data_IF_335771446886
#
_entry.id   IF_335771446886
#
_cell.length_a   1.000
_cell.length_b   1.000
_cell.length_c   1.000
_cell.angle_alpha   90.00
_cell.angle_beta   90.00
_cell.angle_gamma   90.00
#
_symmetry.space_group_name_H-M   'P 1'
#
loop_
_entity.id
_entity.type
_entity.pdbx_description
1 polymer ?
#
# COMPACT_ATOMS: atom_id res chain seq x y z
N UNK A 1 19.59 4.70 12.09
CA UNK A 1 18.19 3.36 11.77
C UNK A 1 18.52 3.20 10.18
N UNK A 2 19.37 2.17 10.38
CA UNK A 2 19.04 1.00 8.44
C UNK A 2 18.49 0.51 8.08
N UNK A 3 17.84 1.83 7.24
CA UNK A 3 16.67 0.76 6.62
C UNK A 3 17.28 0.06 5.34
N UNK A 4 16.84 -1.91 5.60
CA UNK A 4 17.31 -2.50 4.64
C UNK A 4 16.03 -2.47 3.58
N UNK A 5 16.49 -1.73 2.51
CA UNK A 5 15.55 -1.59 1.48
C UNK A 5 16.28 -3.39 0.47
N UNK A 6 15.07 -4.11 0.91
CA UNK A 6 14.82 -5.20 0.10
C UNK A 6 14.17 -5.00 -0.94
N UNK A 7 13.67 -5.03 -2.15
CA UNK A 7 12.44 -4.86 -2.99
C UNK A 7 12.31 -5.63 -4.27
N UNK A 8 11.40 -6.77 -4.24
CA UNK A 8 11.13 -7.73 -5.38
C UNK A 8 10.10 -7.38 -5.87
N UNK A 9 9.87 -7.58 -7.05
CA UNK A 9 9.09 -6.89 -7.96
C UNK A 9 8.61 -8.03 -9.05
N UNK A 10 7.50 -8.06 -9.01
CA UNK A 10 6.53 -9.07 -10.31
C UNK A 10 6.27 -8.05 -11.47
N UNK A 11 6.54 -8.08 -12.41
CA UNK A 11 6.61 -7.97 -13.93
C UNK A 11 6.37 -9.40 -14.58
N UNK A 12 5.40 -9.38 -15.27
CA UNK A 12 4.53 -9.96 -16.57
C UNK A 12 4.66 -11.65 -15.73
N UNK A 13 4.85 -11.59 -14.90
CA UNK A 13 5.09 -13.18 -14.22
C UNK A 13 6.38 -13.50 -13.73
N UNK A 14 7.54 -12.44 -14.16
CA UNK A 14 8.77 -12.48 -13.65
C UNK A 14 9.32 -11.46 -12.34
N UNK A 15 10.42 -12.10 -11.97
CA UNK A 15 10.59 -11.95 -10.67
C UNK A 15 12.09 -10.63 -10.74
N UNK A 16 12.19 -9.63 -10.94
CA UNK A 16 12.65 -8.68 -10.66
C UNK A 16 13.64 -8.43 -8.89
N UNK A 17 15.07 -8.21 -8.79
CA UNK A 17 15.09 -8.11 -7.47
C UNK A 17 16.58 -7.07 -7.35
N UNK A 18 16.08 -6.41 -6.30
CA UNK A 18 17.14 -5.19 -6.06
C UNK A 18 17.31 -4.80 -4.70
N UNK A 19 18.34 -4.10 -4.18
CA UNK A 19 18.62 -3.37 -3.05
C UNK A 19 19.92 -4.59 -2.04
N UNK A 20 19.68 -4.37 -0.65
CA UNK A 20 20.30 -5.21 0.17
C UNK A 20 20.24 -6.88 -0.15
N UNK A 21 21.43 -7.02 -0.45
CA UNK A 21 21.73 -8.81 -0.56
C UNK A 21 22.83 -9.75 0.42
N UNK A 22 23.03 -9.64 1.23
CA UNK A 22 23.53 -9.88 2.79
C UNK A 22 23.53 -11.09 2.83
N UNK A 23 22.25 -11.89 2.65
CA UNK A 23 22.39 -13.09 2.52
C UNK A 23 22.35 -13.69 1.77
N UNK A 24 22.15 -12.96 0.47
CA UNK A 24 21.71 -13.74 -1.14
C UNK A 24 20.01 -13.17 -1.16
N UNK A 25 19.61 -12.98 -0.49
CA UNK A 25 18.01 -12.42 -0.51
C UNK A 25 17.71 -11.89 -1.99
N UNK A 26 18.44 -11.67 -2.64
CA UNK A 26 18.30 -11.37 -4.18
C UNK A 26 17.86 -12.18 -5.01
N UNK A 27 18.61 -13.59 -4.75
CA UNK A 27 18.52 -14.62 -5.31
C UNK A 27 19.32 -14.65 -6.82
N UNK A 28 20.42 -14.32 -7.03
CA UNK A 28 21.13 -13.70 -8.18
C UNK A 28 22.35 -14.68 -8.01
N UNK A 29 22.88 -15.57 -7.29
CA UNK A 29 24.10 -16.33 -7.12
C UNK A 29 25.23 -15.68 -5.93
N UNK A 30 24.77 -14.42 -5.67
CA UNK A 30 25.87 -13.52 -5.12
C UNK A 30 25.18 -13.01 -4.27
N UNK A 31 25.77 -12.43 -2.92
CA UNK A 31 25.79 -11.14 -1.82
C UNK A 31 25.88 -9.78 -1.74
N UNK A 32 26.35 -9.76 -3.19
CA UNK A 32 26.50 -8.45 -3.68
C UNK A 32 25.47 -7.37 -3.40
N UNK A 33 25.16 -6.26 -2.90
CA UNK A 33 23.99 -5.10 -3.29
C UNK A 33 23.88 -4.78 -4.43
N UNK A 34 22.34 -4.66 -4.82
CA UNK A 34 22.02 -4.38 -6.14
C UNK A 34 21.46 -2.96 -6.21
N UNK A 35 21.82 -1.88 -6.76
CA UNK A 35 21.07 -0.58 -7.01
C UNK A 35 19.76 -0.62 -7.64
N UNK A 36 20.05 -1.86 -8.88
CA UNK A 36 19.35 -1.73 -10.28
C UNK A 36 18.45 -2.81 -9.84
N UNK A 37 16.89 -3.09 -10.41
CA UNK A 37 16.81 -4.47 -10.50
C UNK A 37 16.47 -5.15 -11.20
N UNK A 38 17.02 -6.22 -11.39
CA UNK A 38 18.07 -7.09 -12.20
C UNK A 38 17.07 -8.56 -12.46
N UNK A 39 16.62 -9.20 -13.15
CA UNK A 39 15.72 -10.33 -13.45
C UNK A 39 16.60 -11.41 -12.82
N UNK A 40 15.75 -12.59 -11.72
CA UNK A 40 15.98 -13.71 -11.13
C UNK A 40 15.72 -15.01 -12.31
N UNK A 41 16.68 -15.09 -12.87
CA UNK A 41 16.22 -16.37 -14.03
C UNK A 41 16.25 -17.58 -13.59
N UNK A 42 17.09 -18.68 -13.35
CA UNK A 42 17.37 -19.40 -12.72
C UNK A 42 15.98 -20.56 -12.81
N UNK A 43 15.51 -21.20 -11.19
CA UNK A 43 14.44 -22.00 -11.10
C UNK A 43 12.97 -21.44 -11.59
N UNK A 44 13.24 -19.95 -11.80
CA UNK A 44 12.02 -19.59 -12.30
C UNK A 44 11.66 -19.00 -13.67
N UNK A 45 12.84 -19.54 -14.73
CA UNK A 45 13.24 -19.25 -15.92
C UNK A 45 11.73 -19.89 -16.20
N UNK A 46 11.27 -19.23 -17.66
CA UNK A 46 9.63 -20.11 -17.60
C UNK A 46 9.07 -20.50 -17.19
N UNK A 47 8.55 -19.95 -15.80
CA UNK A 47 7.27 -19.96 -14.95
C UNK A 47 7.04 -19.12 -14.93
N UNK A 48 5.67 -18.57 -14.12
CA UNK A 48 4.46 -17.82 -14.09
C UNK A 48 4.71 -17.87 -12.68
N UNK A 49 5.27 -16.87 -12.07
CA UNK A 49 5.03 -16.20 -10.56
C UNK A 49 3.92 -15.51 -10.32
N UNK A 50 3.05 -15.81 -9.26
CA UNK A 50 1.30 -14.97 -9.15
C UNK A 50 1.92 -14.40 -7.80
N UNK A 51 2.90 -14.51 -7.04
CA UNK A 51 2.85 -13.90 -6.19
C UNK A 51 4.58 -13.89 -5.37
N UNK A 52 4.96 -12.52 -4.60
CA UNK A 52 6.05 -12.81 -3.56
C UNK A 52 5.95 -12.76 -2.21
N UNK A 53 6.51 -12.90 -1.08
CA UNK A 53 6.89 -12.61 0.03
C UNK A 53 7.80 -12.36 0.43
N UNK A 54 8.43 -11.55 1.25
CA UNK A 54 9.77 -11.31 1.98
C UNK A 54 9.67 -11.30 3.00
N UNK A 55 10.38 -11.81 3.65
CA UNK A 55 11.42 -11.94 5.18
C UNK A 55 12.22 -10.68 5.18
N UNK A 56 13.22 -10.47 6.34
CA UNK A 56 13.78 -9.24 6.32
C UNK A 56 15.43 -9.73 5.17
N UNK A 57 15.75 -11.31 5.26
CA UNK A 57 16.69 -12.02 4.72
C UNK A 57 16.96 -12.62 3.86
N UNK A 58 15.43 -13.19 3.39
CA UNK A 58 14.95 -14.21 2.61
C UNK A 58 13.52 -13.97 2.01
N UNK A 59 13.50 -14.76 0.68
CA UNK A 59 12.53 -13.81 -0.51
C UNK A 59 12.12 -15.44 -0.80
N UNK A 60 10.58 -15.14 -0.87
CA UNK A 60 9.45 -16.38 -1.68
C UNK A 60 8.92 -16.54 -2.45
N UNK A 61 8.44 -17.09 -3.38
CA UNK A 61 7.57 -16.89 -4.40
C UNK A 61 6.89 -18.27 -4.83
N UNK A 62 5.32 -17.82 -4.87
CA UNK A 62 4.45 -18.65 -5.29
C UNK A 62 4.23 -19.01 -6.99
N UNK A 63 4.25 -20.03 -7.22
CA UNK A 63 4.32 -20.00 -8.66
C UNK A 63 2.90 -20.48 -8.95
N UNK A 64 2.34 -20.07 -10.19
CA UNK A 64 0.87 -20.66 -10.86
C UNK A 64 0.67 -21.99 -10.61
N UNK A 65 1.65 -23.12 -10.60
CA UNK A 65 1.39 -25.12 -10.34
C UNK A 65 1.23 -24.89 -8.99
N UNK A 66 1.39 -23.96 -7.80
CA UNK A 66 0.84 -23.61 -6.31
C UNK A 66 2.35 -24.16 -5.63
N UNK A 67 3.68 -24.32 -5.94
CA UNK A 67 4.63 -24.50 -5.78
C UNK A 67 5.28 -23.49 -4.94
N UNK A 68 6.42 -23.42 -4.13
CA UNK A 68 6.90 -22.15 -3.56
C UNK A 68 7.92 -22.53 -4.02
N UNK A 69 8.94 -21.33 -4.28
CA UNK A 69 10.65 -21.80 -4.47
C UNK A 69 11.02 -20.41 -3.42
N UNK A 70 12.20 -20.52 -2.30
CA UNK A 70 12.68 -19.61 -1.56
C UNK A 70 14.16 -19.42 -1.53
N UNK A 71 15.05 -18.06 -1.45
CA UNK A 71 16.11 -18.07 -1.24
C UNK A 71 16.65 -17.30 -0.27
N UNK A 72 17.83 -16.88 -0.36
CA UNK A 72 18.46 -15.98 0.71
C UNK A 72 18.90 -16.56 2.14
N UNK A 73 19.03 -15.65 3.14
CA UNK A 73 19.34 -16.48 3.99
C UNK A 73 18.43 -18.42 5.02
N UNK A 74 18.88 -19.15 5.51
CA UNK A 74 18.23 -20.11 6.32
C UNK A 74 18.83 -20.37 7.25
N UNK A 75 19.28 -19.39 8.16
CA UNK A 75 19.56 -19.91 9.38
C UNK A 75 17.98 -20.12 10.01
N UNK A 76 18.60 -21.52 11.12
CA UNK A 76 17.06 -22.18 12.17
C UNK A 76 16.34 -22.80 10.46
N UNK A 77 16.32 -23.06 9.31
CA UNK A 77 16.32 -23.53 8.01
C UNK A 77 14.50 -22.46 7.80
N UNK A 78 14.58 -21.33 7.91
CA UNK A 78 13.45 -20.77 7.78
C UNK A 78 13.34 -20.50 6.24
N UNK A 79 14.10 -21.09 5.03
CA UNK A 79 13.60 -21.12 3.58
C UNK A 79 12.47 -22.51 3.84
N UNK A 80 12.59 -23.43 4.65
CA UNK A 80 12.07 -24.74 4.33
C UNK A 80 12.79 -25.76 3.00
N UNK A 81 13.98 -25.53 2.53
CA UNK A 81 14.70 -26.47 1.92
C UNK A 81 14.98 -27.28 2.05
N UNK A 82 15.32 -28.07 3.46
CA UNK A 82 15.87 -29.09 3.62
C UNK A 82 18.05 -29.01 3.62
N UNK A 83 17.55 -27.80 3.17
CA UNK A 83 18.98 -27.97 3.30
C UNK A 83 20.39 -27.38 4.47
N UNK A 84 21.40 -27.74 4.82
CA UNK A 84 22.83 -27.19 5.73
C UNK A 84 23.03 -26.70 5.44
N UNK A 85 22.95 -26.02 4.49
CA UNK A 85 23.48 -24.69 3.97
C UNK A 85 22.51 -23.39 4.75
N UNK A 86 23.88 -22.41 5.36
CA UNK A 86 23.31 -21.58 5.74
C UNK A 86 22.38 -19.90 5.37
N UNK A 87 22.74 -20.18 4.26
CA UNK A 87 22.01 -19.61 2.90
C UNK A 87 21.81 -20.33 1.63
N UNK A 88 20.90 -19.54 0.88
CA UNK A 88 20.73 -20.03 -0.42
C UNK A 88 20.69 -18.97 -1.68
N UNK A 89 21.78 -19.10 -1.98
CA UNK A 89 21.96 -17.55 -3.17
C UNK A 89 21.16 -17.52 -4.11
N UNK A 90 20.43 -18.72 -4.42
CA UNK A 90 19.70 -18.97 -6.10
C UNK A 90 18.31 -19.46 -5.45
N UNK A 91 17.30 -19.37 -5.98
CA UNK A 91 16.08 -19.63 -5.71
C UNK A 91 16.45 -21.32 -5.69
N UNK A 92 15.52 -22.12 -4.59
CA UNK A 92 15.93 -23.54 -4.09
C UNK A 92 13.99 -23.86 -3.85
N UNK A 93 13.55 -24.98 -3.76
CA UNK A 93 12.47 -25.13 -3.63
C UNK A 93 12.41 -25.63 -2.18
N UNK A 94 11.00 -25.15 -1.50
CA UNK A 94 10.63 -25.47 -0.15
C UNK A 94 10.16 -27.00 -0.49
N UNK A 95 10.99 -27.69 0.26
CA UNK A 95 10.75 -29.42 -0.18
C UNK A 95 9.61 -30.25 0.58
N UNK A 96 9.37 -29.75 1.79
CA UNK A 96 8.06 -30.24 2.58
C UNK A 96 6.68 -29.76 1.85
N UNK A 97 6.87 -28.90 1.08
CA UNK A 97 5.55 -28.72 0.11
C UNK A 97 5.14 -29.14 -0.95
N UNK A 98 6.38 -30.08 -1.90
CA UNK A 98 6.45 -30.21 -2.95
C UNK A 98 5.18 -31.21 -3.64
N UNK A 99 4.39 -31.82 -2.55
CA UNK A 99 3.22 -32.41 -2.96
C UNK A 99 1.84 -31.61 -1.81
N UNK A 100 1.67 -30.14 -1.99
CA UNK A 100 0.75 -29.42 -1.60
C UNK A 100 0.60 -28.39 -2.58
N UNK A 101 -0.96 -27.89 -3.08
CA UNK A 101 -0.30 -27.13 -3.71
C UNK A 101 -1.04 -25.24 -3.25
N UNK A 102 -0.43 -25.00 -2.74
CA UNK A 102 -0.12 -23.40 -1.79
C UNK A 102 -0.81 -22.75 -3.05
N UNK A 103 -2.06 -21.76 -2.53
CA UNK A 103 -2.78 -20.42 -3.06
C UNK A 103 -2.30 -18.96 -2.15
N UNK A 104 -1.80 -19.13 -1.29
CA UNK A 104 -1.35 -17.95 -0.97
C UNK A 104 -0.18 -18.14 0.17
N UNK A 105 1.07 -16.97 0.17
CA UNK A 105 2.08 -17.28 1.44
C UNK A 105 2.45 -15.64 1.87
N UNK A 106 2.26 -15.72 2.76
CA UNK A 106 2.55 -14.62 4.05
C UNK A 106 3.96 -15.10 4.85
N UNK A 107 4.72 -13.43 4.98
CA UNK A 107 5.89 -13.60 5.47
C UNK A 107 5.84 -12.68 6.69
N UNK A 108 6.12 -13.33 8.02
CA UNK A 108 7.14 -12.01 8.79
C UNK A 108 7.79 -11.86 8.70
N UNK A 109 8.92 -11.64 10.03
CA UNK A 109 10.66 -11.30 9.99
C UNK A 109 11.22 -12.58 9.27
N UNK A 110 11.07 -13.44 10.48
CA UNK A 110 12.20 -14.62 10.08
C UNK A 110 11.18 -16.17 10.24
N UNK A 111 9.80 -16.09 10.05
CA UNK A 111 8.94 -16.94 10.06
C UNK A 111 7.63 -17.07 8.47
N UNK A 112 7.34 -17.92 8.26
CA UNK A 112 6.30 -18.54 7.05
C UNK A 112 5.40 -18.58 7.30
N UNK A 113 4.21 -18.49 6.81
CA UNK A 113 3.13 -19.50 6.47
C UNK A 113 2.40 -19.47 5.35
N UNK A 114 1.76 -20.41 4.93
CA UNK A 114 1.43 -20.87 3.52
C UNK A 114 0.10 -21.64 3.71
N UNK A 115 -0.79 -20.92 2.97
CA UNK A 115 -2.19 -21.66 2.71
C UNK A 115 -2.47 -22.53 1.53
N UNK A 116 -2.18 -23.94 1.81
CA UNK A 116 -3.25 -24.93 0.59
C UNK A 116 -4.84 -24.36 0.15
N UNK A 117 -4.64 -25.24 -1.15
CA UNK A 117 -5.59 -25.17 -1.42
C UNK A 117 -7.15 -25.53 -1.28
N UNK A 118 -6.76 -26.74 -0.09
CA UNK A 118 -7.38 -27.50 0.86
C UNK A 118 -7.90 -26.87 1.90
N UNK A 119 -7.73 -25.29 1.93
CA UNK A 119 -7.29 -24.79 3.30
C UNK A 119 -6.63 -24.65 4.58
N UNK A 120 -5.55 -25.87 4.56
CA UNK A 120 -4.49 -26.14 5.63
C UNK A 120 -3.73 -25.22 5.62
N UNK A 121 -3.15 -24.45 6.68
CA UNK A 121 -1.98 -23.61 7.21
C UNK A 121 -0.81 -24.47 7.30
N UNK A 122 0.13 -24.19 6.95
CA UNK A 122 1.53 -24.29 7.06
C UNK A 122 2.41 -22.88 7.89
N UNK A 123 3.39 -23.58 8.54
CA UNK A 123 3.93 -22.96 8.92
C UNK A 123 5.36 -23.15 9.48
N UNK A 124 6.61 -22.35 9.09
CA UNK A 124 7.46 -22.54 9.72
C UNK A 124 8.86 -21.69 9.60
N UNK A 125 9.90 -21.56 9.92
CA UNK A 125 10.84 -20.88 10.43
C UNK A 125 11.08 -20.89 11.89
N UNK A 126 11.27 -19.07 12.56
CA UNK A 126 11.56 -19.27 13.88
C UNK A 126 10.32 -19.03 14.72
N UNK A 127 10.37 -19.14 15.94
CA UNK A 127 8.98 -19.57 17.17
C UNK A 127 9.08 -19.01 17.85
N UNK A 128 10.08 -18.38 18.48
CA UNK A 128 10.60 -17.68 19.93
C UNK A 128 9.47 -17.31 20.74
N UNK A 129 8.18 -16.49 19.55
CA UNK A 129 7.02 -16.14 20.70
C UNK A 129 5.83 -16.56 19.97
N UNK A 130 5.68 -18.09 19.56
CA UNK A 130 4.57 -18.85 19.03
C UNK A 130 3.96 -18.42 18.06
N UNK A 131 4.71 -17.58 16.88
CA UNK A 131 4.14 -17.41 15.93
C UNK A 131 4.38 -18.35 14.56
N UNK A 132 4.48 -19.26 14.92
CA UNK A 132 4.05 -20.97 14.07
C UNK A 132 2.94 -21.51 14.36
N UNK A 133 2.43 -21.29 15.98
CA UNK A 133 0.68 -21.58 16.33
C UNK A 133 0.37 -23.23 16.35
N UNK A 134 1.84 -23.89 16.46
CA UNK A 134 1.99 -25.35 16.67
C UNK A 134 2.14 -25.44 18.18
N UNK A 135 1.62 -24.76 19.14
CA UNK A 135 1.72 -25.15 20.73
C UNK A 135 3.15 -24.86 21.06
N UNK A 136 4.09 -24.69 20.44
CA UNK A 136 5.61 -25.03 21.02
C UNK A 136 6.17 -23.47 20.75
N UNK A 137 7.57 -23.59 21.31
CA UNK A 137 8.30 -22.02 21.01
C UNK A 137 9.35 -22.87 20.84
N UNK A 138 9.95 -23.62 19.27
CA UNK A 138 10.89 -24.10 18.66
C UNK A 138 10.98 -23.55 17.36
N UNK A 139 12.11 -23.13 17.11
CA UNK A 139 12.25 -22.99 14.91
C UNK A 139 12.06 -24.31 14.65
N UNK A 140 11.08 -24.25 13.48
CA UNK A 140 10.22 -25.38 12.40
C UNK A 140 11.64 -25.18 11.51
N UNK A 141 12.63 -26.37 11.32
CA UNK A 141 12.68 -25.79 9.47
C UNK A 141 11.93 -26.26 8.53
N UNK A 142 11.02 -26.96 8.43
CA UNK A 142 10.48 -27.79 7.39
C UNK A 142 9.29 -27.38 7.93
N UNK A 143 8.17 -26.81 6.74
CA UNK A 143 6.69 -26.58 6.54
C UNK A 143 6.38 -27.67 7.70
N UNK A 144 5.19 -27.32 8.51
CA UNK A 144 4.60 -28.13 9.63
C UNK A 144 2.96 -27.65 9.22
N UNK A 145 1.97 -28.41 9.34
CA UNK A 145 0.64 -28.09 9.51
C UNK A 145 0.56 -27.64 10.82
N UNK A 146 -0.73 -26.58 10.69
CA UNK A 146 -0.71 -26.17 11.95
C UNK A 146 -2.26 -27.13 12.36
N UNK A 147 -2.44 -28.12 13.23
CA UNK A 147 -3.23 -29.26 13.41
C UNK A 147 -4.36 -28.34 14.58
N UNK A 148 -5.40 -27.56 13.99
CA UNK A 148 -5.98 -27.07 15.06
C UNK A 148 -7.63 -27.78 14.39
N UNK A 149 -8.47 -27.51 15.46
CA UNK A 149 -9.77 -27.53 14.71
C UNK A 149 -10.69 -26.37 14.35
N UNK A 150 -9.55 -25.71 13.37
CA UNK A 150 -10.73 -24.41 12.80
C UNK A 150 -11.57 -24.85 11.62
N UNK A 151 -11.62 -25.85 11.21
CA UNK A 151 -11.70 -26.03 10.10
C UNK A 151 -11.26 -25.67 8.56
N UNK A 152 -11.57 -25.47 7.54
CA UNK A 152 -10.87 -25.03 6.34
C UNK A 152 -11.05 -23.30 6.47
N UNK A 153 -9.82 -22.86 5.75
CA UNK A 153 -9.27 -21.50 5.97
C UNK A 153 -9.87 -21.14 4.73
N UNK A 154 -9.74 -19.43 4.89
CA UNK A 154 -10.23 -18.93 3.84
C UNK A 154 -8.90 -17.99 3.23
N UNK A 155 -8.30 -17.27 4.51
CA UNK A 155 -7.18 -16.49 4.37
C UNK A 155 -6.17 -16.33 5.66
N UNK A 156 -5.07 -15.61 5.35
CA UNK A 156 -4.36 -16.21 6.35
C UNK A 156 -3.57 -14.67 6.22
N UNK A 157 -2.78 -14.19 7.76
CA UNK A 157 -1.66 -13.12 7.36
C UNK A 157 -0.72 -13.11 8.44
N UNK A 158 0.27 -12.40 8.32
CA UNK A 158 1.30 -12.47 9.01
C UNK A 158 2.08 -10.91 8.85
N UNK A 159 2.79 -10.33 10.12
CA UNK A 159 3.23 -9.39 10.19
C UNK A 159 4.82 -9.03 9.97
N UNK A 160 4.94 -8.28 10.17
CA UNK A 160 6.62 -7.57 9.79
C UNK A 160 7.14 -6.73 11.28
N UNK A 161 6.44 -6.78 12.16
CA UNK A 161 6.34 -5.88 13.38
C UNK A 161 7.06 -7.12 14.42
N UNK A 162 7.59 -6.03 15.46
CA UNK A 162 8.62 -7.10 17.11
C UNK A 162 7.25 -7.44 17.11
N UNK A 163 5.82 -7.31 17.49
CA UNK A 163 5.00 -8.37 17.77
C UNK A 163 4.47 -9.48 17.35
N UNK A 164 5.18 -9.69 16.03
CA UNK A 164 4.47 -11.02 15.38
C UNK A 164 3.79 -11.30 15.36
N UNK A 165 1.84 -11.11 15.42
CA UNK A 165 0.93 -11.52 14.84
C UNK A 165 0.83 -12.01 14.11
N UNK A 166 0.07 -13.29 14.14
CA UNK A 166 -0.62 -14.42 13.21
C UNK A 166 -1.97 -13.97 13.13
N UNK A 167 -2.92 -14.28 11.92
CA UNK A 167 -3.82 -14.53 11.72
C UNK A 167 -4.14 -15.17 10.49
N UNK A 168 -5.84 -16.03 10.65
CA UNK A 168 -6.44 -16.55 9.89
C UNK A 168 -7.79 -16.54 10.11
N UNK A 169 -8.50 -16.51 8.85
CA UNK A 169 -10.03 -16.51 8.43
C UNK A 169 -10.62 -17.92 8.23
N UNK A 170 -11.51 -18.22 8.65
CA UNK A 170 -12.44 -19.27 7.79
C UNK A 170 -13.32 -19.08 7.33
N UNK A 171 -13.48 -20.41 6.30
CA UNK A 171 -14.88 -19.87 5.00
C UNK A 171 -16.23 -19.68 6.04
N UNK A 172 -16.25 -19.88 7.56
CA UNK A 172 -17.31 -19.93 8.51
C UNK A 172 -17.51 -17.91 8.99
N UNK A 173 -16.28 -17.03 8.31
CA UNK A 173 -16.07 -15.79 8.95
C UNK A 173 -15.51 -15.68 10.47
N UNK A 174 -14.74 -16.96 10.93
CA UNK A 174 -13.86 -16.96 12.63
C UNK A 174 -12.87 -16.45 12.04
N UNK A 175 -12.68 -15.73 12.96
CA UNK A 175 -11.27 -15.02 12.88
C UNK A 175 -10.44 -16.05 13.92
N UNK A 176 -9.01 -16.36 13.88
CA UNK A 176 -8.22 -17.00 14.77
C UNK A 176 -6.87 -16.01 14.96
N UNK A 177 -6.33 -15.58 16.02
CA UNK A 177 -5.43 -14.97 16.34
C UNK A 177 -4.22 -15.83 17.12
N UNK A 178 -2.74 -15.63 16.97
CA UNK A 178 -1.44 -16.17 17.77
C UNK A 178 -0.27 -15.68 17.16
N UNK A 179 0.66 -15.77 18.06
CA UNK A 179 2.01 -15.47 18.04
C UNK A 179 1.66 -13.83 19.20
N UNK A 180 2.27 -13.14 18.96
CA UNK A 180 2.33 -11.73 19.82
C UNK A 180 1.55 -11.05 19.96
N UNK A 181 0.31 -11.14 20.70
CA UNK A 181 -1.07 -10.55 20.66
C UNK A 181 -1.30 -9.39 21.52
N UNK A 182 -1.14 -7.90 21.53
CA UNK A 182 -1.21 -6.91 22.80
C UNK A 182 0.31 -7.35 23.80
N UNK A 183 0.87 -8.02 23.30
CA UNK A 183 1.98 -8.21 24.47
C UNK A 183 2.02 -9.15 24.73
N UNK A 184 0.49 -10.48 24.90
CA UNK A 184 0.76 -11.77 25.03
C UNK A 184 1.66 -12.92 24.43
N UNK A 185 1.75 -14.09 24.75
CA UNK A 185 2.12 -14.69 23.57
C UNK A 185 0.98 -16.33 23.60
N UNK A 186 0.48 -16.17 22.58
CA UNK A 186 -0.50 -17.42 22.09
C UNK A 186 0.06 -18.65 20.99
N UNK A 187 0.53 -19.15 21.57
CA UNK A 187 1.38 -20.17 20.86
C UNK A 187 0.39 -21.51 20.23
N UNK A 188 -0.62 -21.49 20.16
CA UNK A 188 -1.76 -21.58 19.27
C UNK A 188 -2.86 -21.30 18.81
N UNK A 189 -3.72 -21.00 17.66
CA UNK A 189 -4.47 -20.36 17.03
C UNK A 189 -6.08 -20.27 18.08
N UNK A 190 -6.29 -19.38 18.88
CA UNK A 190 -7.51 -18.95 19.56
C UNK A 190 -8.04 -18.02 18.54
N UNK A 191 -9.69 -18.22 18.75
CA UNK A 191 -11.07 -17.77 18.12
C UNK A 191 -10.72 -16.63 18.85
N UNK A 192 -10.78 -15.33 17.76
CA UNK A 192 -11.05 -13.98 18.23
C UNK A 192 -12.44 -13.46 18.46
N UNK A 193 -12.69 -12.65 19.42
CA UNK A 193 -14.35 -11.70 19.24
C UNK A 193 -14.10 -10.96 18.19
N UNK A 194 -13.46 -10.77 17.39
CA UNK A 194 -13.33 -9.96 16.29
C UNK A 194 -14.17 -10.45 15.17
N UNK A 195 -15.23 -9.88 14.58
CA UNK A 195 -16.21 -10.71 12.94
C UNK A 195 -15.60 -9.67 11.97
N UNK A 196 -14.70 -8.57 12.29
CA UNK A 196 -14.26 -8.19 10.86
C UNK A 196 -12.86 -8.19 10.59
N UNK A 197 -12.41 -9.02 9.82
CA UNK A 197 -10.87 -9.29 8.90
C UNK A 197 -9.96 -7.79 8.53
N UNK A 198 -11.15 -6.59 8.14
CA UNK A 198 -10.53 -5.36 7.76
C UNK A 198 -9.72 -4.83 9.07
N UNK A 199 -10.68 -4.55 10.25
CA UNK A 199 -10.21 -4.11 11.84
C UNK A 199 -8.87 -4.78 12.29
N UNK A 200 -8.95 -6.40 11.99
CA UNK A 200 -7.57 -7.00 11.85
C UNK A 200 -6.17 -6.94 11.25
N UNK A 201 -6.64 -6.06 10.18
CA UNK A 201 -5.40 -5.87 9.24
C UNK A 201 -5.20 -4.12 9.31
N UNK A 202 -6.24 -3.48 9.91
CA UNK A 202 -5.79 -1.95 10.56
C UNK A 202 -4.70 -1.78 11.33
N UNK A 203 -4.88 -3.01 12.29
CA UNK A 203 -3.92 -3.19 13.74
C UNK A 203 -2.17 -4.13 13.08
N UNK A 204 -2.65 -4.93 11.28
CA UNK A 204 -1.76 -5.55 11.05
C UNK A 204 -1.03 -4.50 9.78
N UNK A 205 -0.86 -3.75 9.59
CA UNK A 205 -0.26 -2.91 8.55
C UNK A 205 0.73 -1.63 8.61
N UNK A 206 1.99 -2.56 9.77
CA UNK A 206 2.88 -1.09 9.39
C UNK A 206 3.13 -0.74 7.84
N UNK A 207 3.50 -0.21 7.42
CA UNK A 207 3.96 0.28 6.22
C UNK A 207 5.24 -0.30 5.51
N UNK A 208 5.36 -1.70 6.00
CA UNK A 208 6.90 -2.60 5.64
C UNK A 208 6.32 -3.78 4.45
N UNK A 209 6.82 -3.47 3.38
CA UNK A 209 6.90 -4.32 2.36
C UNK A 209 5.84 -4.79 1.89
N UNK A 210 5.06 -3.36 1.00
CA UNK A 210 4.06 -4.06 -0.13
C UNK A 210 5.16 -4.67 -1.26
N UNK A 211 4.15 -5.93 -1.61
CA UNK A 211 4.70 -6.39 -3.12
C UNK A 211 4.68 -5.15 -3.90
N UNK A 212 5.44 -4.56 -4.48
CA UNK A 212 5.14 -3.53 -5.54
C UNK A 212 5.05 -4.28 -6.83
N UNK A 213 3.88 -4.39 -7.56
CA UNK A 213 3.79 -4.78 -8.57
C UNK A 213 4.64 -4.37 -9.73
N UNK A 214 5.65 -4.75 -10.55
CA UNK A 214 6.55 -4.05 -11.55
C UNK A 214 5.26 -3.82 -12.21
N UNK A 215 4.60 -2.69 -12.44
CA UNK A 215 4.33 -2.36 -13.83
C UNK A 215 5.41 -2.03 -14.80
N UNK A 216 6.04 -2.26 -16.33
CA UNK A 216 6.97 -1.73 -16.59
C UNK A 216 6.62 -0.05 -16.94
N UNK A 217 7.45 0.74 -15.84
CA UNK A 217 7.56 2.08 -16.39
C UNK A 217 8.29 2.40 -15.28
N UNK A 218 9.81 2.97 -15.28
CA UNK A 218 10.23 3.26 -14.16
C UNK A 218 12.16 3.73 -14.95
N UNK A 219 12.28 4.08 -16.05
CA UNK A 219 13.56 4.59 -16.79
C UNK A 219 13.45 6.36 -16.58
N UNK A 220 13.85 6.96 -15.33
CA UNK A 220 13.66 8.36 -15.21
C UNK A 220 14.37 8.48 -16.26
N UNK A 221 14.27 9.09 -17.90
CA UNK A 221 14.89 9.96 -18.41
C UNK A 221 14.40 10.88 -18.43
N UNK A 222 15.42 11.58 -18.05
CA UNK A 222 15.15 13.46 -18.01
C UNK A 222 14.85 14.09 -19.39
N UNK A 223 14.33 13.31 -20.07
CA UNK A 223 13.36 13.75 -21.66
C UNK A 223 12.00 13.93 -21.98
N UNK A 224 11.39 12.79 -20.83
CA UNK A 224 10.01 12.95 -21.29
C UNK A 224 8.93 13.81 -20.88
N UNK A 225 9.73 15.16 -20.91
CA UNK A 225 8.65 16.50 -20.81
C UNK A 225 8.39 17.23 -22.57
N UNK A 226 8.87 15.97 -23.48
CA UNK A 226 9.13 16.38 -24.98
C UNK A 226 8.00 14.87 -25.79
N UNK A 227 8.01 14.59 -24.76
CA UNK A 227 7.00 13.51 -25.20
C UNK A 227 5.35 13.34 -24.95
N UNK A 228 4.82 14.19 -23.82
CA UNK A 228 3.53 14.66 -23.86
C UNK A 228 2.79 15.20 -24.58
N UNK A 229 4.15 15.54 -26.16
CA UNK A 229 3.01 16.29 -27.01
C UNK A 229 3.58 16.04 -28.63
N UNK A 230 4.12 14.56 -28.44
CA UNK A 230 4.11 14.55 -29.55
C UNK A 230 3.19 13.55 -29.85
N UNK A 231 2.12 14.14 -31.21
CA UNK A 231 1.49 13.38 -31.78
C UNK A 231 1.83 12.11 -32.40
N UNK A 232 2.79 12.41 -32.63
CA UNK A 232 3.74 10.91 -33.51
C UNK A 232 3.45 9.63 -32.78
N UNK A 233 3.66 9.62 -31.18
CA UNK A 233 3.92 8.65 -30.41
C UNK A 233 2.32 8.56 -29.51
N UNK A 234 1.60 9.11 -29.48
CA UNK A 234 0.16 9.25 -28.56
C UNK A 234 -0.78 7.95 -29.42
N UNK A 235 -1.46 7.63 -28.78
CA UNK A 235 -2.62 6.49 -28.81
C UNK A 235 -3.82 6.85 -28.86
N UNK A 236 -4.37 8.09 -27.31
CA UNK A 236 -5.09 8.74 -26.93
C UNK A 236 -5.23 10.25 -27.45
N UNK A 237 -6.16 10.70 -27.32
CA UNK A 237 -6.13 12.22 -26.88
C UNK A 237 -7.20 13.02 -26.09
N UNK A 238 -7.29 13.54 -25.00
CA UNK A 238 -8.27 14.61 -24.63
C UNK A 238 -8.52 15.72 -25.47
N UNK A 239 -9.48 15.70 -25.24
CA UNK A 239 -10.01 17.62 -26.00
C UNK A 239 -10.46 18.05 -24.36
N UNK A 240 -9.83 19.25 -23.95
CA UNK A 240 -10.12 20.38 -22.51
C UNK A 240 -10.09 21.49 -22.90
N UNK A 241 -11.82 22.22 -23.13
CA UNK A 241 -11.69 23.68 -23.63
C UNK A 241 -11.22 23.58 -25.03
N UNK A 242 -11.53 22.55 -25.57
CA UNK A 242 -11.44 22.45 -27.40
C UNK A 242 -10.07 22.71 -27.58
N UNK A 243 -9.34 22.12 -26.31
CA UNK A 243 -7.75 22.19 -26.51
C UNK A 243 -7.54 20.65 -26.54
N UNK A 244 -6.46 20.08 -27.81
CA UNK A 244 -6.11 19.09 -27.32
C UNK A 244 -4.92 18.23 -26.73
N UNK A 245 -5.08 17.33 -26.01
CA UNK A 245 -3.90 17.44 -25.17
C UNK A 245 -3.19 15.73 -25.74
N UNK A 246 -2.12 15.14 -25.79
CA UNK A 246 -1.93 14.12 -26.19
C UNK A 246 -1.44 13.20 -25.67
N UNK A 247 -1.70 11.89 -25.34
CA UNK A 247 -1.76 11.11 -24.03
C UNK A 247 -0.77 9.26 -24.59
N UNK A 248 -0.65 8.74 -23.31
CA UNK A 248 -0.48 7.16 -24.03
C UNK A 248 -1.25 6.59 -22.86
N UNK A 249 -2.20 5.61 -23.63
CA UNK A 249 -3.55 4.60 -22.73
C UNK A 249 -2.84 3.71 -22.12
N UNK A 250 -1.43 3.40 -22.52
CA UNK A 250 -0.54 2.40 -21.42
C UNK A 250 -0.25 3.22 -20.40
N UNK A 251 0.41 4.15 -20.17
CA UNK A 251 0.51 4.93 -18.98
C UNK A 251 -0.72 5.10 -17.95
N UNK A 252 -1.54 5.73 -18.72
CA UNK A 252 -2.79 6.10 -18.18
C UNK A 252 -3.50 4.90 -17.11
N UNK A 253 -3.35 3.68 -18.11
CA UNK A 253 -4.06 2.38 -17.71
C UNK A 253 -3.51 2.61 -16.34
N UNK A 254 -2.05 2.46 -16.20
CA UNK A 254 -1.07 1.98 -15.26
C UNK A 254 -1.53 2.60 -13.62
N UNK A 255 -1.31 4.28 -13.88
CA UNK A 255 -1.84 4.75 -13.40
C UNK A 255 -2.90 5.01 -12.43
N UNK A 256 -4.06 4.90 -13.10
CA UNK A 256 -5.54 4.47 -12.99
C UNK A 256 -6.48 3.16 -13.11
N UNK A 257 -6.88 2.75 -12.15
CA UNK A 257 -7.97 1.57 -12.55
C UNK A 257 -9.18 2.10 -13.86
N UNK A 258 -9.77 3.50 -13.04
CA UNK A 258 -10.28 3.92 -14.11
C UNK A 258 -10.17 4.62 -15.40
N UNK A 259 -9.02 4.41 -15.72
CA UNK A 259 -8.51 4.44 -17.27
C UNK A 259 -8.06 3.28 -17.70
N UNK A 260 -7.80 2.27 -16.79
CA UNK A 260 -7.58 0.74 -17.42
C UNK A 260 -9.14 0.56 -17.68
N UNK A 261 -10.13 0.73 -16.49
CA UNK A 261 -11.30 -0.13 -17.92
C UNK A 261 -11.88 1.33 -18.10
N UNK A 262 -11.53 2.36 -18.51
CA UNK A 262 -12.13 3.24 -19.61
C UNK A 262 -11.58 2.64 -20.78
N UNK A 263 -10.13 2.02 -20.81
CA UNK A 263 -9.63 1.74 -22.82
C UNK A 263 -9.57 0.13 -22.66
N UNK A 264 -9.45 -0.42 -21.44
CA UNK A 264 -9.44 -1.91 -21.65
C UNK A 264 -10.89 -2.72 -21.23
N UNK A 265 -12.48 -1.67 -21.24
CA UNK A 265 -13.56 -2.33 -21.01
C UNK A 265 -14.42 -2.77 -22.22
N UNK A 266 -14.87 -4.07 -22.05
CA UNK A 266 -16.02 -4.17 -23.89
C UNK A 266 -16.59 -2.86 -23.66
N UNK A 267 -16.76 -1.56 -23.61
CA UNK A 267 -17.43 -0.92 -23.89
C UNK A 267 -17.41 0.33 -24.86
N UNK A 268 -18.10 1.12 -25.68
CA UNK A 268 -17.95 1.63 -27.21
C UNK A 268 -16.92 2.97 -26.97
N UNK A 269 -16.88 2.93 -25.38
CA UNK A 269 -15.63 4.47 -25.96
C UNK A 269 -14.11 3.91 -25.63
N UNK A 270 -13.57 2.35 -25.80
CA UNK A 270 -12.70 2.12 -25.49
C UNK A 270 -12.16 2.35 -26.63
N UNK A 271 -12.95 2.16 -27.90
CA UNK A 271 -12.27 1.86 -28.98
C UNK A 271 -11.97 3.62 -29.66
N UNK A 272 -12.41 4.82 -28.53
CA UNK A 272 -11.79 6.27 -29.33
C UNK A 272 -10.87 6.32 -28.98
N UNK A 273 -10.23 7.53 -29.75
CA UNK A 273 -9.61 7.71 -29.85
C UNK A 273 -9.13 9.27 -29.47
N UNK A 274 -10.32 9.95 -29.24
CA UNK A 274 -10.42 11.01 -28.58
C UNK A 274 -11.47 11.61 -27.31
N UNK A 275 -11.48 11.67 -26.06
CA UNK A 275 -12.13 11.50 -25.10
C UNK A 275 -11.95 13.14 -24.94
N UNK A 276 -13.29 13.47 -24.54
CA UNK A 276 -13.67 14.79 -23.94
C UNK A 276 -14.14 14.74 -22.49
N UNK A 277 -12.96 16.24 -21.62
CA UNK A 277 -13.12 15.85 -20.50
C UNK A 277 -14.09 17.64 -19.98
N UNK A 278 -15.17 17.59 -19.92
CA UNK A 278 -15.64 18.84 -18.67
C UNK A 278 -15.46 18.69 -17.41
N UNK A 279 -16.09 19.73 -17.12
CA UNK A 279 -16.03 21.03 -16.10
C UNK A 279 -14.48 21.01 -15.61
N UNK A 280 -13.36 21.24 -16.54
CA UNK A 280 -12.21 21.35 -15.53
C UNK A 280 -11.45 22.23 -16.79
N UNK A 281 -10.59 23.08 -15.83
CA UNK A 281 -9.47 23.93 -16.91
C UNK A 281 -8.63 22.83 -17.54
N UNK A 282 -7.81 23.52 -18.89
CA UNK A 282 -6.77 22.93 -19.51
C UNK A 282 -5.85 23.02 -18.81
N UNK A 283 -5.67 23.54 -18.11
CA UNK A 283 -4.36 24.01 -16.76
C UNK A 283 -4.30 22.79 -16.16
N UNK A 284 -5.47 22.42 -14.97
CA UNK A 284 -5.45 21.27 -14.36
C UNK A 284 -5.50 19.59 -14.70
N UNK A 285 -6.05 19.83 -15.82
CA UNK A 285 -6.13 18.11 -16.36
C UNK A 285 -4.53 18.36 -17.00
N UNK A 286 -4.22 18.91 -17.37
CA UNK A 286 -2.66 19.25 -17.99
C UNK A 286 -1.38 19.28 -16.97
N UNK A 287 -1.79 19.60 -15.88
CA UNK A 287 -0.87 19.55 -14.60
C UNK A 287 -1.20 18.13 -14.31
N UNK A 288 -2.82 17.28 -13.97
CA UNK A 288 -2.97 16.07 -13.86
C UNK A 288 -2.16 15.18 -14.40
N UNK A 289 -2.35 15.87 -15.98
CA UNK A 289 -1.27 13.94 -16.28
C UNK A 289 0.12 13.98 -16.79
N UNK A 290 0.51 15.83 -16.59
CA UNK A 290 2.08 15.58 -16.60
C UNK A 290 2.64 14.97 -14.91
N UNK A 291 1.80 14.52 -14.08
CA UNK A 291 2.06 14.21 -12.96
C UNK A 291 2.38 12.60 -13.38
N UNK A 292 1.38 12.25 -13.98
CA UNK A 292 1.81 10.59 -14.40
C UNK A 292 2.67 10.38 -15.38
N UNK A 293 3.55 11.38 -15.92
CA UNK A 293 4.77 11.33 -16.73
C UNK A 293 5.61 11.68 -15.75
N UNK A 294 5.58 12.95 -14.87
CA UNK A 294 6.92 13.17 -13.83
C UNK A 294 6.82 12.31 -12.48
N UNK A 295 5.90 12.27 -11.73
CA UNK A 295 5.62 12.01 -10.60
C UNK A 295 5.83 13.17 -9.46
N UNK A 296 6.00 14.31 -10.48
CA UNK A 296 6.23 15.70 -9.85
C UNK A 296 4.91 16.21 -9.82
N UNK A 297 4.12 16.45 -8.71
CA UNK A 297 3.65 17.56 -8.28
C UNK A 297 3.54 19.25 -8.91
N UNK A 298 3.52 19.32 -9.81
CA UNK A 298 4.57 20.35 -10.49
C UNK A 298 3.36 21.96 -10.81
N UNK A 299 2.31 22.01 -9.66
CA UNK A 299 1.12 23.40 -10.26
C UNK A 299 1.08 23.89 -8.84
N UNK A 300 0.37 25.30 -9.24
CA UNK A 300 -0.15 26.00 -8.35
C UNK A 300 -1.52 25.68 -7.00
N UNK A 301 -1.19 26.52 -6.55
CA UNK A 301 -2.07 26.25 -5.41
C UNK A 301 -3.90 26.32 -5.89
N UNK A 302 -3.69 27.08 -6.74
CA UNK A 302 -5.10 27.72 -7.39
C UNK A 302 -5.78 26.34 -8.02
N UNK A 303 -4.93 25.36 -8.69
CA UNK A 303 -5.26 24.55 -9.59
C UNK A 303 -5.33 23.05 -9.07
N UNK A 304 -4.45 23.35 -7.24
CA UNK A 304 -4.93 22.28 -6.79
C UNK A 304 -6.19 21.79 -6.16
N UNK A 305 -7.23 22.45 -6.19
CA UNK A 305 -8.40 22.00 -5.92
C UNK A 305 -8.88 20.74 -7.28
N UNK A 306 -8.72 21.68 -8.66
CA UNK A 306 -9.30 21.27 -9.97
C UNK A 306 -8.35 19.77 -9.96
N UNK A 307 -7.05 19.58 -9.85
CA UNK A 307 -6.31 18.43 -9.59
C UNK A 307 -6.58 17.50 -8.31
N UNK A 308 -7.15 17.90 -7.45
CA UNK A 308 -7.53 16.96 -6.35
C UNK A 308 -8.93 15.98 -6.71
N UNK A 309 -9.63 17.47 -7.47
CA UNK A 309 -11.06 16.49 -8.11
C UNK A 309 -10.87 15.27 -8.86
N UNK A 310 -9.86 15.59 -9.87
CA UNK A 310 -9.39 15.35 -10.58
C UNK A 310 -9.12 13.61 -10.27
N UNK A 311 -7.92 13.56 -9.56
CA UNK A 311 -7.03 12.45 -8.65
C UNK A 311 -8.04 11.95 -7.83
N UNK A 312 -9.17 12.27 -7.27
CA UNK A 312 -10.36 11.70 -6.51
C UNK A 312 -11.18 10.68 -7.37
N UNK A 313 -11.19 11.58 -8.56
CA UNK A 313 -12.53 11.13 -10.19
C UNK A 313 -11.68 9.58 -10.33
N UNK A 314 -10.18 9.92 -10.77
CA UNK A 314 -9.03 8.76 -11.23
C UNK A 314 -8.47 8.02 -10.13
N UNK A 315 -9.19 7.74 -9.01
CA UNK A 315 -8.46 7.10 -7.48
C UNK A 315 -6.97 7.30 -7.91
N UNK A 316 -6.27 8.22 -8.42
CA UNK A 316 -4.89 8.54 -7.49
C UNK A 316 -4.30 9.26 -6.14
N UNK A 317 -4.68 8.17 -5.31
CA UNK A 317 -4.24 8.35 -4.04
C UNK A 317 -3.22 9.46 -3.66
N UNK A 318 -2.11 8.97 -4.49
CA UNK A 318 -0.52 9.78 -4.19
C UNK A 318 -0.53 10.67 -4.46
N UNK A 319 -1.14 11.78 -5.97
CA UNK A 319 -1.53 12.73 -5.77
C UNK A 319 -2.54 13.46 -5.07
N UNK A 320 -3.48 13.21 -4.50
CA UNK A 320 -4.33 13.68 -3.54
C UNK A 320 -3.88 14.02 -2.70
N UNK A 321 -2.97 13.02 -1.54
CA UNK A 321 -1.72 13.47 -0.83
C UNK A 321 -1.07 14.75 -1.35
N UNK A 322 -0.62 14.84 -1.97
CA UNK A 322 -0.23 15.73 -2.56
C UNK A 322 -0.15 17.17 -2.91
N UNK A 323 -1.25 17.15 -3.47
CA UNK A 323 -2.68 18.41 -3.29
C UNK A 323 -2.90 19.03 -2.11
N UNK A 324 -2.91 17.45 -0.87
CA UNK A 324 -3.44 18.20 0.19
C UNK A 324 -2.30 19.14 0.78
N UNK A 325 -0.62 18.70 0.73
CA UNK A 325 0.39 18.87 1.18
C UNK A 325 0.54 20.89 0.62
N UNK A 326 0.05 20.86 -1.08
CA UNK A 326 0.35 22.23 -1.20
C UNK A 326 -0.71 22.98 -0.94
N UNK A 327 -1.80 22.76 -0.53
CA UNK A 327 -3.02 23.26 -0.11
C UNK A 327 -3.09 23.53 1.42
N UNK A 328 -2.18 22.52 2.23
CA UNK A 328 -1.73 23.03 3.13
C UNK A 328 -0.53 24.23 3.62
N UNK A 329 0.14 23.92 2.73
CA UNK A 329 1.23 24.64 2.49
C UNK A 329 1.14 26.35 2.36
N UNK A 330 -0.17 26.28 1.14
CA UNK A 330 -0.45 27.76 0.55
C UNK A 330 -1.51 28.63 1.84
N UNK A 331 -2.03 27.96 3.32
CA UNK A 331 -3.21 28.26 4.20
C UNK A 331 -2.91 29.47 4.84
N UNK A 332 -3.81 30.06 4.44
CA UNK A 332 -3.59 31.72 5.52
C UNK A 332 -5.12 31.72 5.70
N UNK A 333 -5.24 33.05 6.63
CA UNK A 333 -6.14 34.10 7.69
C UNK A 333 -7.32 34.22 6.18
N UNK A 334 -6.94 35.08 4.77
CA UNK A 334 -7.83 34.95 4.01
C UNK A 334 -8.21 34.14 2.94
N UNK A 335 -8.24 32.82 2.84
CA UNK A 335 -8.33 32.05 2.29
C UNK A 335 -8.59 30.61 2.64
N UNK A 336 -8.47 30.81 4.65
CA UNK A 336 -8.96 29.38 4.85
C UNK A 336 -10.31 29.14 5.05
N UNK A 337 -11.35 29.81 5.05
CA UNK A 337 -12.64 29.59 5.01
C UNK A 337 -13.28 29.51 3.61
N UNK A 338 -12.66 29.68 2.40
CA UNK A 338 -12.56 28.83 1.31
C UNK A 338 -12.35 27.62 1.09
N UNK A 339 -10.88 27.28 1.60
CA UNK A 339 -10.29 26.18 1.75
C UNK A 339 -10.88 25.08 2.05
N UNK A 340 -11.54 25.52 3.56
CA UNK A 340 -12.26 24.27 4.01
C UNK A 340 -13.83 24.29 3.15
N UNK A 341 -14.66 25.35 3.03
CA UNK A 341 -15.90 24.90 1.96
C UNK A 341 -15.65 23.71 0.92
N UNK A 342 -14.38 24.54 0.06
CA UNK A 342 -13.92 23.19 -1.20
C UNK A 342 -13.73 21.64 -0.41
N UNK A 343 -13.01 21.58 0.48
CA UNK A 343 -12.37 20.27 1.42
C UNK A 343 -13.92 19.55 1.71
N UNK A 344 -14.71 20.69 2.33
CA UNK A 344 -15.71 19.41 2.62
C UNK A 344 -16.54 19.21 1.40
N UNK A 345 -16.62 19.90 0.55
CA UNK A 345 -17.51 19.29 -1.15
C UNK A 345 -16.39 18.07 -1.58
N UNK A 346 -15.61 18.03 -1.42
CA UNK A 346 -14.42 17.06 -2.15
C UNK A 346 -14.65 15.49 -1.48
N UNK A 347 -15.13 15.92 0.37
CA UNK A 347 -14.83 14.87 1.42
C UNK A 347 -13.18 14.96 1.76
N UNK A 348 -12.63 15.56 2.02
CA UNK A 348 -11.21 15.63 2.14
C UNK A 348 -10.72 15.96 3.35
N UNK A 349 -11.18 14.79 4.83
CA UNK A 349 -11.02 14.86 5.74
C UNK A 349 -10.43 15.37 6.38
N UNK A 350 -8.85 14.98 6.34
CA UNK A 350 -7.74 15.32 6.73
C UNK A 350 -7.11 16.68 5.79
N UNK A 351 -7.86 17.62 5.21
CA UNK A 351 -8.01 19.34 4.64
C UNK A 351 -8.76 20.26 6.08
N UNK A 352 -10.14 19.31 5.90
CA UNK A 352 -10.74 20.33 7.10
C UNK A 352 -10.30 20.16 8.28
N UNK A 353 -10.05 19.24 8.93
CA UNK A 353 -9.61 19.08 10.44
C UNK A 353 -8.09 19.64 10.20
N UNK A 354 -7.10 20.25 9.30
CA UNK A 354 -6.31 20.90 9.43
C UNK A 354 -6.30 22.75 9.28
N UNK A 355 -7.83 23.14 8.42
CA UNK A 355 -8.11 23.89 8.40
C UNK A 355 -8.75 24.51 9.46
N UNK A 356 -9.30 23.75 10.22
CA UNK A 356 -10.23 23.76 11.66
C UNK A 356 -8.84 23.61 12.84
N UNK A 357 -8.20 23.24 12.45
CA UNK A 357 -6.96 23.54 13.92
C UNK A 357 -5.81 25.15 13.44
N UNK A 358 -5.67 25.16 11.79
CA UNK A 358 -5.29 26.46 11.73
C UNK A 358 -6.10 27.78 12.74
N UNK A 359 -7.27 27.55 11.89
CA UNK A 359 -8.00 28.83 12.67
C UNK A 359 -8.05 28.84 14.29
N UNK A 360 -8.00 27.44 14.98
CA UNK A 360 -7.94 27.71 16.17
C UNK A 360 -6.58 28.37 16.88
N UNK A 361 -5.59 28.03 16.18
CA UNK A 361 -4.40 28.97 16.60
C UNK A 361 -4.25 30.26 16.16
N UNK A 362 -5.24 30.79 15.06
CA UNK A 362 -5.41 32.28 14.99
C UNK A 362 -6.39 32.37 15.20
N UNK A 363 -6.77 32.35 16.21
CA UNK A 363 -8.66 33.01 17.01
C UNK A 363 -8.78 34.40 17.08
N UNK A 364 -7.46 34.82 17.53
CA UNK A 364 -7.36 36.40 17.25
C UNK A 364 -7.51 37.29 16.13
N UNK A 365 -7.20 36.53 15.15
CA UNK A 365 -6.94 37.12 13.95
C UNK A 365 -8.83 36.99 13.27
N UNK A 366 -9.19 36.00 13.30
CA UNK A 366 -10.17 35.63 12.95
C UNK A 366 -11.30 36.66 13.18
N UNK A 367 -10.85 36.98 14.14
CA UNK A 367 -12.25 37.95 15.17
C UNK A 367 -12.31 39.10 14.31
N UNK A 368 -11.81 39.70 13.75
CA UNK A 368 -11.35 40.84 12.84
C UNK A 368 -11.61 40.56 11.85
N UNK A 369 -11.88 39.62 10.80
CA UNK A 369 -12.56 39.56 9.27
C UNK A 369 -13.72 39.43 9.56
N UNK A 370 -14.87 39.11 10.23
CA UNK A 370 -15.55 38.25 10.68
C UNK A 370 -16.75 39.53 10.48
N UNK A 371 -16.25 40.76 10.11
CA UNK A 371 -17.43 42.36 9.80
C UNK A 371 -17.98 42.00 8.48
N UNK A 372 -17.19 41.50 7.56
CA UNK A 372 -17.26 41.64 5.98
C UNK A 372 -18.23 40.29 5.21
N UNK A 373 -18.27 39.11 5.56
CA UNK A 373 -18.91 38.17 5.39
C UNK A 373 -19.86 36.99 6.09
N UNK A 374 -20.98 37.17 5.74
CA UNK A 374 -21.79 36.39 6.29
C UNK A 374 -21.70 34.76 6.48
N UNK A 375 -20.98 34.49 5.01
CA UNK A 375 -20.39 32.99 4.98
C UNK A 375 -19.23 32.94 5.49
N UNK A 376 -18.39 33.25 5.56
CA UNK A 376 -16.99 33.21 6.76
C UNK A 376 -18.01 32.95 8.21
N UNK A 377 -18.70 33.94 8.41
CA UNK A 377 -19.15 34.21 10.42
C UNK A 377 -19.82 32.49 10.84
N UNK A 378 -20.43 31.57 9.99
CA UNK A 378 -20.98 30.54 10.07
C UNK A 378 -19.83 29.55 10.57
N UNK A 379 -19.06 29.18 9.65
CA UNK A 379 -17.62 28.54 9.70
C UNK A 379 -16.71 29.01 11.36
N UNK A 380 -16.67 29.98 11.31
CA UNK A 380 -15.85 30.98 12.16
C UNK A 380 -16.74 30.50 13.47
N UNK A 381 -18.09 30.65 13.48
CA UNK A 381 -19.05 30.05 14.76
C UNK A 381 -19.17 28.84 15.67
N UNK A 382 -18.92 28.29 14.06
CA UNK A 382 -18.95 26.54 14.91
C UNK A 382 -17.08 26.48 15.20
N UNK A 383 -16.53 26.95 14.49
CA UNK A 383 -14.88 26.68 15.22
C UNK A 383 -14.80 27.39 17.05
N UNK A 384 -15.75 28.29 16.87
CA UNK A 384 -15.83 29.21 18.41
C UNK A 384 -16.68 28.21 19.37
N UNK A 385 -18.34 27.79 18.72
CA UNK A 385 -18.69 26.84 19.55
C UNK A 385 -17.79 25.37 19.99
N UNK A 386 -17.01 24.90 18.92
CA UNK A 386 -16.71 23.83 19.48
C UNK A 386 -15.26 23.91 20.57
N UNK A 387 -14.44 24.68 20.53
CA UNK A 387 -13.34 25.69 21.44
C UNK A 387 -14.33 26.07 22.55
N UNK A 388 -15.26 26.65 22.47
CA UNK A 388 -16.10 27.37 23.68
C UNK A 388 -16.32 25.59 24.59
N UNK A 389 -16.64 24.39 24.00
CA UNK A 389 -17.58 23.43 24.33
C UNK A 389 -16.45 22.40 24.73
N UNK A 390 -15.24 22.50 24.17
CA UNK A 390 -13.85 21.68 24.95
C UNK A 390 -13.34 22.64 26.36
N UNK A 391 -13.77 23.83 26.36
CA UNK A 391 -13.62 24.81 27.79
C UNK A 391 -14.53 24.46 28.42
N UNK A 392 -15.74 24.34 28.46
CA UNK A 392 -16.88 23.78 29.12
C UNK A 392 -16.79 22.21 29.73
N UNK A 393 -16.26 21.33 28.98
CA UNK A 393 -15.63 19.90 29.35
C UNK A 393 -14.64 19.78 30.28
N UNK A 394 -13.58 20.84 30.03
CA UNK A 394 -12.40 20.97 30.93
C UNK A 394 -12.84 21.89 32.16
N UNK A 395 -14.35 22.54 32.33
CA UNK A 395 -14.46 23.11 33.59
C UNK A 395 -15.57 22.47 34.48
N UNK A 396 -16.11 21.29 33.65
CA UNK A 396 -16.56 20.43 34.44
C UNK A 396 -15.78 19.23 35.05
N UNK A 397 -14.53 19.02 34.30
CA UNK A 397 -13.75 17.85 34.98
C UNK A 397 -12.86 19.26 36.02
N UNK A 398 -12.58 19.89 36.14
CA UNK A 398 -12.09 20.53 37.19
C UNK A 398 -13.05 20.65 38.10
N UNK A 399 -14.16 21.04 37.64
CA UNK A 399 -15.76 21.02 39.03
C UNK A 399 -15.45 19.59 40.11
N UNK A 400 -15.15 18.61 39.06
CA UNK A 400 -15.26 17.20 40.15
C UNK A 400 -13.73 16.40 40.48
N UNK A 401 -13.10 17.55 40.93
CA UNK A 401 -12.15 17.74 41.68
C UNK A 401 -12.04 18.29 42.88
N UNK A 402 -12.83 18.90 43.28
CA UNK A 402 -12.88 19.78 44.55
C UNK A 402 -13.91 19.58 45.43
#
# INVERSE_FOLDING_TARGET
MFFFYKKLTISVHQVFAFGSNHSGQLGLGTTSHLLLPRKVRRLLDRKVVTSVACQKLSSFVLLHSGKICAWGCNLNGRLGSLSTSLEERNPCKVRGLERVVISKIVCGDNFTLALSDDGKIFSWGENEVGQLGNGARKFLPNPTIISTEMGRIKDIAATLSASHPCAAITENNQVYLWGRVNGLIVETPVLALITSFDEVFTIFYPKSYQCFHFNESKITNNNETKRHQGSETSDVAFIVEGKKIHAHKNLLTIGSGVFKNLFLGDWKDSCQKEHIIENHSYNAFFAFLKYFYTDEADFTPELAFEVYSLAHFYLVTDLMEECEKILKSGLTMQNVAAVYEKAILLGAKGLCEFCFEFCREHLVYAMNDIESDDRKREFFLEVFRSVADEKKERKTDSLVFH
#
